data_IF_460762024285
#
_entry.id   IF_460762024285
#
_cell.length_a   1.000
_cell.length_b   1.000
_cell.length_c   1.000
_cell.angle_alpha   90.00
_cell.angle_beta   90.00
_cell.angle_gamma   90.00
#
_symmetry.space_group_name_H-M   'P 1'
#
loop_
_entity.id
_entity.type
_entity.pdbx_description
1 polymer ?
#
# COMPACT_ATOMS: atom_id res chain seq x y z
N UNK A 1 -2.16 -12.58 -11.96
CA UNK A 1 -3.17 -11.50 -11.50
C UNK A 1 -2.88 -10.20 -11.37
N UNK A 2 -1.88 -9.31 -10.35
CA UNK A 2 -2.00 -8.33 -10.46
C UNK A 2 -0.79 -7.60 -11.16
N UNK A 3 -0.05 -8.69 -12.22
CA UNK A 3 1.05 -7.80 -13.48
C UNK A 3 -0.06 -7.53 -14.41
N UNK A 4 -1.29 -7.96 -14.53
CA UNK A 4 -2.17 -7.21 -15.66
C UNK A 4 -2.95 -6.61 -15.15
N UNK A 5 -3.71 -6.37 -14.23
CA UNK A 5 -4.33 -5.16 -13.25
C UNK A 5 -4.15 -3.73 -12.93
N UNK A 6 -2.39 -3.89 -12.62
CA UNK A 6 -1.75 -2.87 -11.73
C UNK A 6 -0.55 -2.41 -12.86
N UNK A 7 -0.57 -1.91 -13.74
CA UNK A 7 1.01 -1.95 -14.49
C UNK A 7 2.37 -1.04 -14.03
N UNK A 8 3.17 -1.44 -14.00
CA UNK A 8 3.84 -0.27 -13.68
C UNK A 8 4.95 -0.07 -14.69
N UNK A 9 5.74 1.25 -14.47
CA UNK A 9 6.96 2.04 -15.60
C UNK A 9 7.69 1.32 -15.34
N UNK A 10 8.27 0.65 -14.24
CA UNK A 10 9.59 -0.52 -14.53
C UNK A 10 9.60 -2.00 -14.15
N UNK A 11 10.28 -2.55 -15.01
CA UNK A 11 10.32 -4.24 -15.69
C UNK A 11 9.99 -4.88 -14.26
N UNK A 12 8.91 -5.52 -14.32
CA UNK A 12 8.56 -6.45 -13.41
C UNK A 12 9.56 -7.99 -13.66
N UNK A 13 9.02 -9.33 -12.79
CA UNK A 13 9.03 -10.52 -13.42
C UNK A 13 8.36 -11.21 -14.57
N UNK A 14 7.50 -10.06 -15.40
CA UNK A 14 7.33 -10.71 -15.99
C UNK A 14 7.88 -9.76 -17.46
N UNK A 15 9.02 -10.67 -18.05
CA UNK A 15 9.26 -9.62 -19.40
C UNK A 15 8.29 -9.26 -20.78
N UNK A 16 7.17 -10.30 -20.42
CA UNK A 16 6.07 -9.93 -21.54
C UNK A 16 4.75 -8.70 -21.30
N UNK A 17 5.57 -8.26 -20.17
CA UNK A 17 4.64 -6.91 -19.44
C UNK A 17 5.40 -5.50 -19.94
N UNK A 18 4.56 -5.11 -20.87
CA UNK A 18 5.31 -3.47 -21.69
C UNK A 18 5.04 -2.38 -20.41
N UNK A 19 6.08 -1.74 -19.86
CA UNK A 19 5.98 -0.66 -18.78
C UNK A 19 5.24 0.37 -19.74
N UNK A 20 4.87 0.95 -18.69
CA UNK A 20 3.81 1.78 -19.10
C UNK A 20 4.28 3.54 -19.65
N UNK A 21 4.20 3.86 -20.41
CA UNK A 21 4.74 5.50 -20.71
C UNK A 21 3.76 6.86 -19.77
N UNK A 22 4.64 7.48 -19.67
CA UNK A 22 3.78 8.88 -19.28
C UNK A 22 2.70 9.11 -20.00
N UNK A 23 2.63 9.24 -21.27
CA UNK A 23 1.40 9.31 -22.20
C UNK A 23 0.43 8.47 -21.50
N UNK A 24 0.24 7.06 -21.95
CA UNK A 24 -0.46 6.49 -21.72
C UNK A 24 -1.14 6.51 -19.91
N UNK A 25 -0.44 7.14 -18.94
CA UNK A 25 -1.05 7.47 -17.99
C UNK A 25 -1.91 8.28 -17.87
N UNK A 26 -1.22 9.41 -18.56
CA UNK A 26 -1.99 10.45 -18.86
C UNK A 26 -3.57 10.29 -19.45
N UNK A 27 -2.95 9.75 -20.61
CA UNK A 27 -4.35 9.32 -21.15
C UNK A 27 -5.72 8.45 -20.81
N UNK A 28 -5.06 7.41 -19.26
CA UNK A 28 -5.71 6.83 -18.66
C UNK A 28 -6.46 7.63 -17.69
N UNK A 29 -5.71 8.62 -16.92
CA UNK A 29 -6.24 9.78 -16.45
C UNK A 29 -7.48 10.50 -16.53
N UNK A 30 -7.30 10.69 -18.02
CA UNK A 30 -8.47 11.18 -18.45
C UNK A 30 -9.78 10.50 -19.01
N UNK A 31 -9.98 9.05 -19.22
CA UNK A 31 -10.64 8.50 -18.96
C UNK A 31 -11.58 7.86 -18.06
N UNK A 32 -12.66 8.28 -17.45
CA UNK A 32 -13.47 7.86 -16.50
C UNK A 32 -13.69 6.26 -16.42
N UNK A 33 -13.82 6.27 -17.69
CA UNK A 33 -14.03 4.27 -17.42
C UNK A 33 -13.12 3.94 -17.34
N UNK A 34 -11.73 4.08 -17.67
CA UNK A 34 -10.49 3.55 -16.88
C UNK A 34 -10.12 3.56 -15.73
N UNK A 35 -10.60 4.81 -14.71
CA UNK A 35 -10.43 4.80 -13.52
C UNK A 35 -11.27 4.39 -13.02
N UNK A 36 -12.41 3.99 -13.18
CA UNK A 36 -13.83 3.16 -12.31
C UNK A 36 -13.51 1.64 -12.66
N UNK A 37 -12.75 1.25 -14.01
CA UNK A 37 -11.97 -0.17 -13.74
C UNK A 37 -10.94 -0.62 -13.02
N UNK A 38 -10.64 0.88 -12.62
CA UNK A 38 -8.78 0.50 -11.82
C UNK A 38 -9.20 0.31 -10.66
N UNK A 39 -10.49 1.01 -9.99
CA UNK A 39 -10.86 0.94 -8.71
C UNK A 39 -11.41 0.08 -8.34
N UNK A 40 -12.30 -0.86 -9.19
CA UNK A 40 -12.75 -2.00 -9.32
C UNK A 40 -11.99 -3.13 -9.05
N UNK A 41 -10.72 -3.06 -9.90
CA UNK A 41 -9.59 -3.81 -9.69
C UNK A 41 -9.09 -4.02 -8.40
N UNK A 42 -8.96 -2.81 -7.73
CA UNK A 42 -8.39 -1.94 -6.43
C UNK A 42 -9.03 -3.07 -5.66
N UNK A 43 -10.37 -2.70 -4.94
CA UNK A 43 -11.21 -3.33 -4.72
C UNK A 43 -11.01 -5.10 -4.38
N UNK A 44 -11.35 -5.56 -5.70
CA UNK A 44 -11.22 -6.65 -5.99
C UNK A 44 -10.12 -7.12 -5.27
N UNK A 45 -8.59 -6.65 -5.39
CA UNK A 45 -7.50 -6.85 -4.19
C UNK A 45 -7.03 -6.68 -2.70
N UNK A 46 -7.85 -5.51 -2.72
CA UNK A 46 -8.22 -5.65 -1.01
C UNK A 46 -9.07 -6.96 -0.91
N UNK A 47 -10.32 -7.11 -1.28
CA UNK A 47 -11.22 -8.71 -0.99
C UNK A 47 -10.33 -9.56 -0.44
N UNK A 48 -9.03 -10.28 -2.24
CA UNK A 48 -8.07 -11.39 -1.76
C UNK A 48 -7.55 -11.11 -0.64
N UNK A 49 -7.17 -9.81 -0.16
CA UNK A 49 -6.58 -9.83 1.09
C UNK A 49 -6.84 -9.72 2.38
N UNK A 50 -8.08 -9.90 2.49
CA UNK A 50 -9.17 -9.50 3.56
C UNK A 50 -9.36 -8.22 4.08
N UNK A 51 -9.48 -7.39 3.04
CA UNK A 51 -9.63 -5.64 3.35
C UNK A 51 -10.56 -5.06 2.53
N UNK A 52 -11.28 -4.34 2.95
CA UNK A 52 -12.94 -3.97 2.16
C UNK A 52 -12.69 -2.42 2.39
N UNK A 53 -12.65 -1.87 0.95
CA UNK A 53 -12.77 -0.41 1.05
C UNK A 53 -14.56 0.26 1.16
N UNK A 54 -14.21 0.86 2.30
CA UNK A 54 -16.05 1.79 2.55
C UNK A 54 -16.34 2.95 2.26
N UNK A 55 -15.47 4.00 1.86
CA UNK A 55 -15.36 5.23 0.98
C UNK A 55 -14.40 4.94 0.04
N UNK A 56 -15.14 5.20 -0.88
CA UNK A 56 -14.20 5.53 -2.83
C UNK A 56 -14.01 7.21 -2.56
N UNK A 57 -14.43 7.45 -1.87
CA UNK A 57 -13.88 9.59 -2.12
C UNK A 57 -12.62 9.30 -1.37
N UNK A 58 -12.82 8.90 0.19
CA UNK A 58 -11.60 9.28 0.93
C UNK A 58 -10.26 7.75 1.02
N UNK A 59 -11.02 6.97 0.04
CA UNK A 59 -9.81 5.41 0.48
C UNK A 59 -9.52 4.12 1.75
N UNK A 60 -10.44 5.04 2.43
CA UNK A 60 -10.88 4.53 3.97
C UNK A 60 -11.45 2.56 3.86
N UNK A 61 -10.69 1.99 4.46
CA UNK A 61 -10.10 0.81 4.24
C UNK A 61 -10.50 0.25 5.92
N UNK A 62 -11.59 -0.70 6.19
CA UNK A 62 -11.82 -1.89 7.05
C UNK A 62 -11.11 -3.10 7.07
N UNK A 63 -10.90 -4.03 8.26
CA UNK A 63 -10.89 -5.45 7.95
C UNK A 63 -12.29 -6.49 7.11
N UNK A 64 -12.11 -7.04 6.35
CA UNK A 64 -13.12 -7.89 5.74
C UNK A 64 -14.09 -8.72 6.42
N UNK A 65 -14.96 -9.38 6.42
CA UNK A 65 -15.50 -10.52 7.40
C UNK A 65 -14.85 -11.49 8.06
N UNK A 66 -14.19 -12.42 6.30
CA UNK A 66 -13.01 -13.53 6.40
C UNK A 66 -12.00 -12.92 6.63
N UNK A 67 -11.28 -11.69 7.05
CA UNK A 67 -10.10 -11.44 7.23
C UNK A 67 -9.01 -12.01 7.98
N UNK A 68 -9.35 -13.14 9.12
CA UNK A 68 -8.86 -14.11 9.51
C UNK A 68 -7.84 -15.18 8.64
N UNK A 69 -8.81 -15.60 7.94
CA UNK A 69 -8.06 -16.75 7.29
C UNK A 69 -7.59 -16.11 5.74
N UNK A 70 -7.68 -14.62 5.64
CA UNK A 70 -7.10 -13.35 4.53
C UNK A 70 -5.61 -13.24 4.72
N UNK A 71 -5.68 -12.70 6.00
CA UNK A 71 -4.56 -12.44 6.96
C UNK A 71 -3.55 -13.70 7.38
N UNK A 72 -4.08 -15.11 7.62
CA UNK A 72 -3.41 -16.19 7.55
C UNK A 72 -2.42 -16.47 6.17
N UNK A 73 -3.31 -16.52 5.10
CA UNK A 73 -2.63 -16.62 3.74
C UNK A 73 -1.70 -15.14 3.19
N UNK A 74 -2.13 -13.94 4.03
CA UNK A 74 -0.84 -13.12 4.04
C UNK A 74 0.74 -13.47 4.06
N UNK A 75 0.44 -14.31 5.40
CA UNK A 75 1.49 -13.97 6.56
C UNK A 75 2.35 -15.40 5.84
N UNK A 76 1.70 -16.34 5.47
CA UNK A 76 2.56 -17.58 4.51
C UNK A 76 2.76 -17.36 3.08
N UNK A 77 2.59 -16.44 2.35
CA UNK A 77 2.53 -16.21 1.13
C UNK A 77 3.77 -14.22 0.70
N UNK A 78 4.65 -14.82 1.13
CA UNK A 78 5.65 -13.08 0.76
C UNK A 78 5.79 -12.77 -0.71
N UNK A 79 5.33 -13.38 -1.08
CA UNK A 79 5.13 -12.95 -2.62
C UNK A 79 3.95 -11.97 -2.64
N UNK A 80 2.99 -12.04 -1.97
CA UNK A 80 1.97 -10.79 -1.84
C UNK A 80 2.40 -9.48 -1.68
N UNK A 81 3.70 -9.59 -1.14
CA UNK A 81 3.83 -8.29 -0.32
C UNK A 81 4.33 -7.40 -1.88
N UNK A 82 5.23 -8.59 -2.42
CA UNK A 82 5.32 -7.73 -3.84
C UNK A 82 4.17 -6.85 -4.63
N UNK A 83 3.26 -7.49 -4.89
CA UNK A 83 2.14 -7.73 -5.72
C UNK A 83 1.29 -6.29 -4.84
N UNK A 84 1.42 -6.37 -3.56
CA UNK A 84 1.03 -5.45 -2.82
C UNK A 84 1.55 -3.91 -2.78
N UNK A 85 3.08 -3.90 -2.86
CA UNK A 85 4.17 -2.75 -3.22
C UNK A 85 3.71 -2.32 -5.27
N UNK A 86 3.45 -3.13 -6.23
CA UNK A 86 2.70 -2.74 -7.15
C UNK A 86 1.59 -2.11 -7.35
N UNK A 87 0.52 -2.63 -6.52
CA UNK A 87 -0.79 -1.60 -6.28
C UNK A 87 -0.55 -0.37 -5.76
N UNK A 88 0.44 0.02 -4.20
CA UNK A 88 1.02 0.89 -4.01
C UNK A 88 1.18 2.35 -5.03
N UNK A 89 2.41 1.75 -5.71
CA UNK A 89 2.88 2.20 -6.57
C UNK A 89 1.93 2.74 -7.73
N UNK A 90 1.68 1.63 -8.34
CA UNK A 90 0.15 2.00 -9.49
C UNK A 90 -0.77 3.13 -8.63
N UNK A 91 -1.11 3.19 -7.56
CA UNK A 91 -2.23 3.75 -6.82
C UNK A 91 -1.48 5.20 -7.07
N UNK A 92 -0.36 5.64 -7.05
CA UNK A 92 0.84 6.80 -6.57
C UNK A 92 0.24 7.33 -8.61
N UNK A 93 0.90 6.88 -9.42
CA UNK A 93 0.89 7.01 -10.42
C UNK A 93 -0.22 7.27 -11.41
N UNK A 94 -1.25 6.49 -10.52
CA UNK A 94 -2.98 7.25 -11.03
C UNK A 94 -3.85 8.29 -10.25
N UNK A 95 -2.95 8.83 -9.22
CA UNK A 95 -3.04 9.95 -8.86
C UNK A 95 -4.02 9.57 -7.34
N UNK A 96 -4.26 8.15 -7.17
CA UNK A 96 -4.58 7.99 -5.53
C UNK A 96 -3.76 7.87 -4.68
N UNK A 97 -3.63 8.99 -4.41
CA UNK A 97 -2.13 9.00 -3.43
C UNK A 97 -3.02 8.80 -1.95
N UNK A 98 -4.25 9.72 -1.70
CA UNK A 98 -4.80 9.16 -0.87
C UNK A 98 -5.06 7.85 -0.23
N UNK A 99 -5.51 6.84 -1.07
CA UNK A 99 -5.87 5.21 -1.21
C UNK A 99 -4.04 4.99 -0.71
N UNK A 100 -3.02 5.31 -0.71
CA UNK A 100 -2.03 4.73 -0.28
C UNK A 100 -2.00 5.20 1.01
N UNK A 101 -2.13 6.16 0.98
CA UNK A 101 -1.92 6.24 2.58
C UNK A 101 -2.99 5.76 3.48
N UNK A 102 -4.13 5.62 3.15
CA UNK A 102 -4.93 4.31 3.69
C UNK A 102 -3.99 3.18 4.12
N UNK A 103 -3.81 2.50 2.88
CA UNK A 103 -3.54 0.99 2.90
C UNK A 103 -2.32 0.91 3.53
N UNK A 104 -1.23 1.99 3.19
CA UNK A 104 0.00 1.98 4.26
C UNK A 104 -0.41 2.54 5.83
N UNK A 105 -1.53 2.79 5.94
CA UNK A 105 -1.63 2.91 7.59
C UNK A 105 -2.53 1.92 8.15
N UNK A 106 -3.12 1.49 6.92
CA UNK A 106 -3.89 0.01 7.60
C UNK A 106 -2.64 -1.09 7.87
N UNK A 107 -1.76 -1.45 6.58
CA UNK A 107 -0.72 -2.12 7.31
C UNK A 107 0.18 -2.09 8.36
N UNK A 108 0.31 -0.81 8.51
CA UNK A 108 0.86 -0.52 9.97
C UNK A 108 0.29 -0.81 11.10
N UNK A 109 -0.84 -0.81 10.82
CA UNK A 109 -1.63 -0.72 12.40
C UNK A 109 -2.01 -1.85 12.26
N UNK A 110 -1.93 -3.02 11.17
CA UNK A 110 -1.64 -4.48 11.49
C UNK A 110 -0.77 -5.41 11.52
N UNK A 111 0.89 -4.42 12.03
CA UNK A 111 1.59 -5.45 11.61
C UNK A 111 2.57 -4.68 13.22
N UNK A 112 1.68 -3.59 13.50
CA UNK A 112 2.53 -2.92 14.41
C UNK A 112 1.75 -2.65 16.38
N UNK A 113 0.43 -2.76 15.53
CA UNK A 113 -0.53 -2.21 16.70
C UNK A 113 -1.25 -3.77 17.18
N UNK A 114 -1.85 -4.36 16.06
CA UNK A 114 -2.68 -5.28 16.25
C UNK A 114 -1.43 -6.63 16.11
N UNK A 115 -0.70 -6.64 15.54
CA UNK A 115 0.49 -7.88 15.33
C UNK A 115 -0.34 -8.88 14.60
N UNK A 116 -0.98 -9.03 14.19
CA UNK A 116 -2.13 -9.83 13.31
C UNK A 116 -1.34 -10.60 11.61
N UNK A 117 -0.47 -9.34 11.52
CA UNK A 117 0.43 -9.32 10.06
C UNK A 117 2.20 -9.36 10.31
N UNK A 118 2.65 -10.47 11.27
CA UNK A 118 4.06 -10.08 11.67
C UNK A 118 4.94 -10.75 10.36
N UNK A 119 4.53 -11.48 8.99
CA UNK A 119 5.63 -11.46 8.08
C UNK A 119 5.32 -10.26 7.06
N UNK A 120 4.37 -9.49 7.46
CA UNK A 120 4.28 -8.28 6.41
C UNK A 120 4.97 -6.88 7.21
N UNK A 121 5.40 -7.44 8.19
CA UNK A 121 6.05 -5.84 8.94
C UNK A 121 6.90 -5.41 8.47
N UNK A 122 7.88 -6.13 8.13
CA UNK A 122 9.28 -5.99 7.39
C UNK A 122 9.10 -4.98 5.52
N UNK A 123 8.05 -5.90 5.15
CA UNK A 123 7.22 -4.67 3.84
C UNK A 123 6.91 -3.47 4.03
N UNK A 124 6.18 -3.59 5.12
CA UNK A 124 5.49 -2.67 5.83
C UNK A 124 6.48 -1.40 5.64
N UNK A 125 7.37 -1.22 6.53
CA UNK A 125 7.85 -0.68 7.09
C UNK A 125 9.45 -0.22 5.72
N UNK A 126 9.97 -1.63 5.15
CA UNK A 126 10.85 -1.31 4.32
C UNK A 126 10.34 -0.57 2.91
N UNK A 127 9.17 -1.17 2.61
CA UNK A 127 8.78 -0.73 1.20
C UNK A 127 7.29 -0.12 0.98
N UNK A 128 6.68 -0.34 2.04
CA UNK A 128 5.18 0.50 1.49
C UNK A 128 4.89 1.57 2.00
N UNK A 129 5.90 1.99 3.41
CA UNK A 129 6.17 3.46 3.41
C UNK A 129 6.34 4.65 2.35
N UNK A 130 7.89 3.87 1.76
CA UNK A 130 8.22 4.70 0.54
C UNK A 130 7.80 4.66 -0.47
N UNK A 131 6.67 3.96 -1.09
CA UNK A 131 5.70 4.21 -1.96
C UNK A 131 4.93 5.34 -1.76
N UNK A 132 4.44 6.22 -0.89
CA UNK A 132 3.84 7.19 -0.64
C UNK A 132 4.58 8.08 -1.76
N UNK A 133 3.62 8.94 -2.19
CA UNK A 133 4.59 10.01 -3.02
C UNK A 133 4.52 11.08 -2.00
N UNK A 134 3.36 11.70 -1.92
CA UNK A 134 3.51 12.76 -0.55
C UNK A 134 4.55 12.83 0.43
N UNK A 135 5.51 13.83 0.38
CA UNK A 135 6.47 13.48 1.54
C UNK A 135 5.84 14.03 2.77
N UNK A 136 5.17 15.50 2.57
CA UNK A 136 3.97 15.26 4.07
C UNK A 136 3.64 14.23 4.57
N UNK A 137 2.51 13.55 4.31
CA UNK A 137 1.93 12.24 4.42
C UNK A 137 2.77 11.06 4.73
N UNK A 138 4.06 10.94 3.85
CA UNK A 138 4.74 10.23 4.60
C UNK A 138 5.49 10.10 5.63
N UNK A 139 6.03 11.29 6.15
CA UNK A 139 6.36 11.95 7.22
C UNK A 139 5.35 11.72 8.68
N UNK A 140 3.49 11.82 7.98
CA UNK A 140 2.82 11.65 8.86
C UNK A 140 3.13 10.15 9.17
N UNK A 141 2.93 9.11 8.67
CA UNK A 141 3.22 7.41 8.55
C UNK A 141 4.27 7.20 8.83
N UNK A 142 5.52 7.76 8.88
CA UNK A 142 6.81 7.18 9.58
C UNK A 142 6.88 7.93 10.92
N UNK A 143 6.12 8.96 11.66
CA UNK A 143 5.62 9.38 13.03
C UNK A 143 4.80 8.26 13.39
N UNK A 144 3.64 7.74 12.57
CA UNK A 144 2.61 6.64 12.69
C UNK A 144 3.57 5.14 13.54
N UNK A 145 4.49 4.89 12.60
CA UNK A 145 4.91 3.76 12.67
C UNK A 145 6.05 3.56 13.60
N UNK A 146 6.51 4.64 14.32
CA UNK A 146 7.89 4.97 15.40
C UNK A 146 7.16 4.98 16.63
N UNK A 147 6.29 5.53 16.48
CA UNK A 147 4.77 5.73 17.61
C UNK A 147 4.78 4.13 18.49
N UNK A 148 4.17 3.03 17.29
CA UNK A 148 3.96 1.74 17.60
C UNK A 148 5.00 1.04 17.59
N UNK A 149 6.12 1.17 17.06
CA UNK A 149 7.16 0.16 16.94
C UNK A 149 7.82 0.12 18.37
N UNK A 150 7.80 -1.51 18.70
CA UNK A 150 8.73 -2.10 19.81
C UNK A 150 10.27 -2.55 19.45
N UNK A 151 11.12 -2.24 19.89
CA UNK A 151 11.22 -1.28 21.31
C UNK A 151 11.46 0.14 20.23
N UNK A 152 11.16 1.34 20.84
CA UNK A 152 11.00 2.63 19.46
C UNK A 152 12.80 2.75 19.59
N UNK A 153 13.59 2.20 20.30
CA UNK A 153 15.32 2.78 19.76
C UNK A 153 16.14 1.91 18.47
N UNK A 154 15.13 1.08 18.64
CA UNK A 154 15.72 0.29 17.47
C UNK A 154 14.85 0.94 15.97
N UNK A 155 14.20 1.89 16.09
CA UNK A 155 13.18 2.22 14.66
C UNK A 155 14.63 3.00 13.73
N UNK A 156 15.04 2.60 12.56
CA UNK A 156 15.54 3.14 11.87
C UNK A 156 15.19 3.84 10.49
N UNK A 157 13.94 3.77 10.20
CA UNK A 157 13.05 4.63 9.11
C UNK A 157 12.64 6.31 9.21
N UNK A 158 13.63 6.86 10.51
CA UNK A 158 13.58 8.18 10.51
C UNK A 158 14.61 8.47 11.85
N UNK A 159 15.01 9.93 11.69
CA UNK A 159 16.07 10.26 12.42
C UNK A 159 15.11 10.45 14.25
N UNK A 160 15.63 10.07 14.91
CA UNK A 160 14.93 9.91 16.41
C UNK A 160 14.65 11.37 16.76
N UNK A 161 15.08 12.69 16.70
CA UNK A 161 15.65 14.28 16.81
C UNK A 161 14.55 14.48 16.38
N UNK A 162 14.31 14.12 14.92
CA UNK A 162 12.96 14.70 14.26
C UNK A 162 12.04 13.87 14.37
N UNK A 163 11.86 12.83 15.16
CA UNK A 163 10.48 11.91 15.27
C UNK A 163 10.29 12.46 16.64
N UNK A 164 10.48 13.29 17.54
CA UNK A 164 10.52 13.27 19.02
C UNK A 164 10.33 14.72 19.02
N UNK A 165 10.58 15.64 17.80
CA UNK A 165 9.76 16.77 17.45
C UNK A 165 8.38 17.11 16.66
N UNK A 166 8.36 16.02 15.83
CA UNK A 166 6.94 15.69 15.27
C UNK A 166 5.69 16.55 16.39
N UNK A 167 5.26 17.29 15.53
CA UNK A 167 3.52 17.92 16.11
C UNK A 167 2.67 17.88 15.49
#
# INVERSE_FOLDING_TARGET
FPFRLFPLRERGMNFRARPLTRQEIQAFKKSEEVMQRFVRAYQLMLRFYGITLINEETGELKRAENWVERFQNLNWYSHNNLRITRILKCLGEMGYEHYQVHLVKFFLTETLVQETLPNVKRSALDYFLFTIRSKRKRRELVHYAWQHFRPRGSFVWGPHDKLLKYR
#
